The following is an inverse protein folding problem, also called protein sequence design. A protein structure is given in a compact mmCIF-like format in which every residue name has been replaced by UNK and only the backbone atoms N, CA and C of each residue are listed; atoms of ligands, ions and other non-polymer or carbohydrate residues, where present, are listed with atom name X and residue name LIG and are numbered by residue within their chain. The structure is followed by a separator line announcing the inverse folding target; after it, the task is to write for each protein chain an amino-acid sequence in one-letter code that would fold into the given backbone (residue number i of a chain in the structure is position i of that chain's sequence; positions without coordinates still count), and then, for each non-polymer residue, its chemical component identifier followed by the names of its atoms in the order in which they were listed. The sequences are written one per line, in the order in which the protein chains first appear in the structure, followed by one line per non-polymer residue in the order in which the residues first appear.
data_IF_092920658927
#
_entry.id   IF_092920658927
#
_cell.length_a   1.000
_cell.length_b   1.000
_cell.length_c   1.000
_cell.angle_alpha   90.00
_cell.angle_beta   90.00
_cell.angle_gamma   90.00
#
_symmetry.space_group_name_H-M   'P 1'
#
loop_
_entity.id
_entity.type
_entity.pdbx_description
1 polymer ?
#
# COMPACT_ATOMS: atom_id res chain seq x y z
N UNK A 1 -46.58 40.29 14.32
CA UNK A 1 -46.22 39.58 13.05
C UNK A 1 -44.78 39.63 13.05
N UNK A 2 -43.97 39.20 13.69
CA UNK A 2 -43.57 37.49 12.95
C UNK A 2 -42.75 37.42 11.79
N UNK A 3 -41.49 38.33 11.72
CA UNK A 3 -40.30 37.66 10.55
C UNK A 3 -39.30 37.69 10.93
N UNK A 4 -38.68 36.42 11.52
CA UNK A 4 -37.24 36.14 12.25
C UNK A 4 -37.05 35.34 10.79
N UNK A 5 -36.21 36.15 9.91
CA UNK A 5 -35.17 35.73 8.79
C UNK A 5 -34.32 34.46 9.40
N UNK A 6 -34.54 33.22 8.84
CA UNK A 6 -33.84 31.77 9.44
C UNK A 6 -32.88 31.74 8.29
N UNK A 7 -31.43 32.49 8.59
CA UNK A 7 -30.49 31.67 7.34
C UNK A 7 -29.94 30.80 8.06
N UNK A 8 -30.32 29.73 7.56
CA UNK A 8 -29.94 28.22 7.20
C UNK A 8 -29.24 28.66 5.73
N UNK A 9 -27.80 28.50 5.86
CA UNK A 9 -27.13 28.90 5.10
C UNK A 9 -26.05 27.03 5.02
N UNK A 10 -26.49 26.60 4.48
CA UNK A 10 -25.74 25.08 3.80
C UNK A 10 -24.25 24.98 4.64
N UNK A 11 -24.70 23.63 5.43
CA UNK A 11 -23.41 23.19 5.49
C UNK A 11 -23.33 21.81 4.53
N UNK A 12 -22.69 22.35 3.23
CA UNK A 12 -22.63 21.40 2.24
C UNK A 12 -20.77 20.85 2.98
N UNK A 13 -21.42 19.32 3.22
CA UNK A 13 -20.42 18.30 3.14
C UNK A 13 -19.94 18.27 1.97
N UNK A 14 -18.64 18.59 1.89
CA UNK A 14 -17.24 17.53 1.17
C UNK A 14 -17.05 16.40 1.43
N UNK A 15 -18.47 15.26 1.53
CA UNK A 15 -17.96 14.19 1.69
C UNK A 15 -16.98 13.82 0.26
N UNK A 16 -15.68 13.91 0.82
CA UNK A 16 -14.18 13.45 0.19
C UNK A 16 -14.78 11.41 0.35
N UNK A 17 -15.43 11.56 -0.82
CA UNK A 17 -15.47 10.40 -1.07
C UNK A 17 -14.10 9.22 -0.65
N UNK A 18 -14.39 8.33 0.13
CA UNK A 18 -13.03 7.44 0.48
C UNK A 18 -12.99 6.69 -0.50
N UNK A 19 -11.94 6.88 -1.34
CA UNK A 19 -11.59 5.88 -2.56
C UNK A 19 -11.02 4.68 -1.68
N UNK A 20 -11.84 3.88 -2.22
CA UNK A 20 -10.99 2.07 -1.60
C UNK A 20 -9.89 2.17 -2.71
N UNK A 21 -8.82 1.57 -1.31
CA UNK A 21 -7.60 1.47 -2.02
C UNK A 21 -8.01 0.34 -3.36
N UNK A 22 -6.92 0.27 -3.95
CA UNK A 22 -7.06 -1.09 -5.11
C UNK A 22 -5.89 -1.67 -5.13
N UNK A 23 -5.97 -2.62 -3.96
CA UNK A 23 -5.37 -4.06 -3.65
C UNK A 23 -4.99 -4.86 -5.62
N UNK A 24 -3.97 -4.60 -5.81
CA UNK A 24 -3.34 -6.05 -6.62
C UNK A 24 -2.86 -7.29 -5.99
N UNK A 25 -3.71 -8.44 -6.16
CA UNK A 25 -2.94 -9.79 -5.70
C UNK A 25 -1.78 -10.18 -6.59
N UNK A 26 -0.68 -10.58 -5.31
CA UNK A 26 0.55 -11.32 -6.34
C UNK A 26 0.73 -12.89 -5.71
N UNK A 27 0.81 -13.16 -4.56
CA UNK A 27 0.48 -14.50 -4.58
C UNK A 27 -0.51 -15.29 -3.26
N UNK A 28 -0.79 -16.48 -3.33
CA UNK A 28 -1.58 -17.09 -2.52
C UNK A 28 -0.34 -18.23 -1.59
N UNK A 29 -0.67 -18.57 -0.80
CA UNK A 29 0.30 -19.73 0.14
C UNK A 29 -0.46 -21.06 0.24
N UNK A 30 0.04 -21.92 0.79
CA UNK A 30 -0.42 -23.32 0.70
C UNK A 30 -1.80 -23.34 1.48
N UNK A 31 -1.58 -22.13 2.79
CA UNK A 31 -1.85 -22.24 4.19
C UNK A 31 -3.30 -21.21 3.51
N UNK A 32 -3.20 -20.44 2.45
CA UNK A 32 -4.52 -19.68 2.23
C UNK A 32 -3.79 -18.32 2.20
N UNK A 33 -2.92 -17.83 2.69
CA UNK A 33 -2.64 -16.52 2.72
C UNK A 33 -2.71 -15.68 1.16
N UNK A 34 -3.40 -14.70 1.64
CA UNK A 34 -3.65 -13.82 0.00
C UNK A 34 -2.79 -12.79 0.42
N UNK A 35 -1.80 -12.43 -0.48
CA UNK A 35 -0.79 -11.25 -0.54
C UNK A 35 -1.20 -10.45 -1.64
N UNK A 36 -1.37 -9.38 -1.58
CA UNK A 36 -1.71 -8.33 -2.37
C UNK A 36 -0.85 -6.80 -1.97
N UNK A 37 -0.71 -5.71 -2.93
CA UNK A 37 0.10 -4.63 -2.81
C UNK A 37 -1.07 -3.76 -3.29
N UNK A 38 -1.21 -2.36 -3.51
CA UNK A 38 -1.96 -1.15 -3.41
C UNK A 38 -1.31 -0.60 -4.39
N UNK A 39 -1.89 -0.74 -5.46
CA UNK A 39 -1.81 0.16 -6.87
C UNK A 39 -1.56 1.69 -6.50
N UNK A 40 -2.80 2.26 -5.56
CA UNK A 40 -2.97 3.58 -5.14
C UNK A 40 -1.74 4.32 -4.85
N UNK A 41 -1.13 3.93 -3.77
CA UNK A 41 0.34 3.67 -3.13
C UNK A 41 1.40 3.85 -3.75
N UNK A 42 1.28 2.59 -5.07
CA UNK A 42 2.67 2.63 -6.06
C UNK A 42 3.16 3.90 -6.41
N UNK A 43 4.73 4.07 -6.48
CA UNK A 43 5.53 4.86 -6.89
C UNK A 43 6.62 4.91 -7.64
N UNK A 44 7.26 5.52 -7.87
CA UNK A 44 8.68 5.40 -8.76
C UNK A 44 9.36 6.52 -7.82
N UNK A 45 10.31 6.13 -6.79
CA UNK A 45 11.47 7.18 -6.26
C UNK A 45 12.27 7.42 -7.29
N UNK A 46 12.35 8.87 -7.02
CA UNK A 46 13.21 9.81 -8.15
C UNK A 46 14.47 9.45 -8.07
N UNK A 47 14.83 9.15 -6.89
CA UNK A 47 16.33 9.29 -6.29
C UNK A 47 17.01 7.58 -6.37
N UNK A 48 16.62 6.79 -6.43
CA UNK A 48 16.76 5.34 -6.39
C UNK A 48 16.21 4.52 -7.81
N UNK A 49 15.21 5.23 -8.16
CA UNK A 49 14.65 4.54 -9.73
C UNK A 49 13.73 3.41 -9.48
N UNK A 50 13.73 2.92 -7.92
CA UNK A 50 13.25 1.59 -7.14
C UNK A 50 11.54 2.25 -7.38
N UNK A 51 10.80 1.23 -7.24
CA UNK A 51 9.05 1.17 -7.17
C UNK A 51 9.03 0.83 -5.98
N UNK A 52 7.84 1.72 -5.16
CA UNK A 52 7.82 1.68 -3.38
C UNK A 52 6.50 1.09 -3.71
N UNK A 53 6.02 0.22 -3.28
CA UNK A 53 4.87 -0.23 -2.73
C UNK A 53 4.45 -0.76 -1.56
N UNK A 54 3.27 -0.81 -1.19
CA UNK A 54 2.03 -1.36 -0.05
C UNK A 54 1.60 -2.32 -0.22
N UNK A 55 2.42 -3.40 0.91
CA UNK A 55 1.64 -5.13 0.84
C UNK A 55 0.88 -5.35 1.95
N UNK A 56 0.09 -6.07 1.92
CA UNK A 56 -1.18 -6.30 2.87
C UNK A 56 -0.78 -8.18 2.92
N UNK A 57 -1.48 -8.41 3.73
CA UNK A 57 -2.06 -10.05 4.00
C UNK A 57 -3.11 -9.89 4.20
N UNK A 58 -4.19 -10.48 3.51
CA UNK A 58 -5.61 -10.94 3.39
C UNK A 58 -5.46 -12.17 4.45
N UNK A 59 -6.58 -12.63 5.62
CA UNK A 59 -6.32 -13.92 6.45
C UNK A 59 -7.39 -14.84 5.44
N UNK A 60 -7.12 -15.85 5.92
CA UNK A 60 -8.02 -16.93 5.70
C UNK A 60 -9.77 -16.86 6.01
N UNK A 61 -10.37 -16.62 5.25
CA UNK A 61 -12.06 -16.15 5.67
C UNK A 61 -12.23 -15.00 5.97
N UNK A 62 -11.43 -13.73 5.71
CA UNK A 62 -11.99 -12.68 5.94
C UNK A 62 -12.54 -12.46 4.54
N UNK A 63 -14.19 -11.59 4.24
CA UNK A 63 -14.57 -10.76 2.93
C UNK A 63 -14.36 -9.03 3.15
N UNK A 64 -13.91 -8.18 2.37
CA UNK A 64 -12.72 -8.99 1.38
C UNK A 64 -11.87 -9.73 1.74
N UNK A 65 -11.00 -10.48 0.81
CA UNK A 65 -10.08 -11.05 1.30
C UNK A 65 -8.88 -10.72 0.78
N UNK A 66 -9.12 -9.55 0.01
CA UNK A 66 -7.65 -8.55 -0.13
C UNK A 66 -7.07 -7.17 0.76
N UNK A 67 -6.15 -7.14 0.89
CA UNK A 67 -5.25 -6.75 2.01
C UNK A 67 -6.20 -5.95 3.09
N UNK A 68 -5.47 -6.05 4.08
CA UNK A 68 -6.13 -5.04 4.98
C UNK A 68 -6.22 -4.15 5.08
N UNK A 69 -6.45 -2.67 5.36
CA UNK A 69 -6.77 -1.64 4.97
C UNK A 69 -5.57 -0.51 5.21
N UNK A 70 -5.46 0.64 4.86
CA UNK A 70 -4.30 1.77 5.35
C UNK A 70 -3.40 1.48 6.70
N UNK A 71 -2.75 1.71 6.49
CA UNK A 71 -2.02 2.22 8.00
C UNK A 71 -3.41 3.16 8.99
N UNK A 72 -3.36 2.80 10.12
CA UNK A 72 -3.89 3.24 11.18
C UNK A 72 -5.37 2.89 11.04
N UNK A 73 -5.71 2.05 10.47
CA UNK A 73 -7.37 1.25 10.05
C UNK A 73 -7.24 -0.02 11.00
N UNK A 74 -8.29 -0.40 11.75
CA UNK A 74 -8.53 -1.13 12.44
C UNK A 74 -8.39 -2.81 11.79
N UNK A 75 -7.77 -3.53 10.75
CA UNK A 75 -7.26 -4.28 10.26
C UNK A 75 -5.88 -4.08 9.51
N UNK A 76 -5.47 -2.73 9.75
CA UNK A 76 -4.97 -2.79 8.81
C UNK A 76 -3.01 -3.22 9.10
N UNK A 77 -2.86 -4.48 8.31
CA UNK A 77 -1.34 -4.91 8.67
C UNK A 77 -0.76 -5.31 7.92
N UNK A 78 0.32 -4.76 7.38
CA UNK A 78 1.26 -4.50 6.20
C UNK A 78 2.64 -4.46 5.77
N UNK A 79 3.17 -4.07 5.25
CA UNK A 79 4.52 -3.64 4.78
C UNK A 79 4.90 -2.62 4.18
N UNK A 80 5.56 -1.63 3.79
CA UNK A 80 5.84 -0.40 2.55
C UNK A 80 7.55 -1.30 2.16
N UNK A 81 7.75 -1.48 0.76
CA UNK A 81 8.76 -2.06 0.27
C UNK A 81 8.92 -1.53 -1.08
N UNK A 82 10.68 -1.58 -1.47
CA UNK A 82 11.21 -0.59 -2.39
C UNK A 82 11.70 -1.92 -3.08
N UNK A 83 11.12 -2.14 -4.32
CA UNK A 83 11.65 -3.36 -5.55
C UNK A 83 12.51 -2.51 -6.43
N UNK A 84 13.67 -3.14 -6.19
CA UNK A 84 14.68 -3.13 -7.81
C UNK A 84 14.27 -3.68 -8.78
N UNK A 85 13.58 -3.26 -9.95
CA UNK A 85 13.44 -4.13 -10.94
C UNK A 85 14.24 -4.75 -11.51
N UNK A 86 15.43 -4.17 -12.08
CA UNK A 86 16.66 -4.26 -12.96
C UNK A 86 17.13 -5.23 -11.78
N UNK A 87 17.52 -5.16 -10.31
CA UNK A 87 18.66 -6.04 -9.94
C UNK A 87 17.89 -7.38 -8.91
N UNK A 88 16.66 -7.18 -9.61
CA UNK A 88 15.51 -8.44 -8.99
C UNK A 88 15.57 -8.67 -7.09
N UNK A 89 15.84 -7.30 -6.65
CA UNK A 89 16.13 -6.78 -5.01
C UNK A 89 14.99 -6.03 -4.52
N UNK A 90 14.99 -5.81 -3.33
CA UNK A 90 14.17 -5.37 -2.28
C UNK A 90 14.37 -4.67 -0.76
N UNK A 91 13.80 -3.72 -0.68
CA UNK A 91 14.32 -3.03 0.67
C UNK A 91 13.31 -2.76 1.33
N UNK A 92 13.43 -3.53 2.57
CA UNK A 92 11.85 -3.65 3.46
C UNK A 92 12.08 -2.38 4.35
N UNK A 93 11.05 -0.91 3.68
CA UNK A 93 10.65 0.15 4.32
C UNK A 93 10.21 0.43 5.85
N UNK A 94 9.42 -0.23 6.20
CA UNK A 94 8.58 -0.64 7.38
C UNK A 94 7.80 -0.89 7.56
N UNK A 95 6.72 -1.15 8.36
CA UNK A 95 5.57 -2.24 8.34
C UNK A 95 4.57 -1.72 9.39
N UNK A 96 3.41 -1.63 9.04
CA UNK A 96 2.64 -1.03 10.02
C UNK A 96 1.19 -2.01 10.65
N UNK A 97 0.25 -1.17 11.79
CA UNK A 97 -0.13 -2.37 12.12
C UNK A 97 -1.43 -1.29 13.14
N UNK A 98 -2.63 -1.98 13.61
CA UNK A 98 -3.61 -1.34 13.99
C UNK A 98 -2.99 -0.65 15.12
N UNK A 99 -2.05 -1.20 16.03
CA UNK A 99 -1.19 -0.61 17.29
C UNK A 99 0.28 0.07 17.06
N UNK A 100 0.68 0.22 15.49
CA UNK A 100 2.06 0.61 15.12
C UNK A 100 1.82 1.13 14.00
N UNK A 101 2.29 2.59 14.03
CA UNK A 101 1.84 3.53 12.86
C UNK A 101 2.77 2.91 11.68
N UNK A 102 2.52 3.80 10.73
CA UNK A 102 3.93 3.22 9.46
C UNK A 102 4.55 4.23 9.63
N UNK A 103 5.80 3.71 9.92
CA UNK A 103 7.14 4.40 10.11
C UNK A 103 8.73 3.72 9.20
N UNK A 104 8.75 5.11 8.07
CA UNK A 104 9.57 4.52 7.09
C UNK A 104 11.14 4.67 7.51
N UNK A 105 12.29 3.71 7.58
CA UNK A 105 13.21 3.37 7.43
C UNK A 105 13.92 4.76 6.44
N UNK A 106 14.61 6.27 7.24
CA UNK A 106 15.41 7.62 6.82
C UNK A 106 16.13 7.10 5.84
N UNK A 107 16.81 5.73 6.27
CA UNK A 107 17.96 5.22 5.58
C UNK A 107 18.10 4.31 3.83
N UNK A 108 16.39 4.08 4.47
CA UNK A 108 15.94 2.75 3.21
C UNK A 108 16.54 3.28 1.78
N UNK A 109 16.85 4.32 1.06
CA UNK A 109 16.92 5.05 -0.17
C UNK A 109 18.62 4.41 -0.49
N UNK A 110 19.86 4.76 0.50
CA UNK A 110 21.16 4.14 0.59
C UNK A 110 21.69 2.88 1.14
N UNK A 111 20.15 2.23 1.78
CA UNK A 111 20.56 0.99 2.37
C UNK A 111 20.77 -0.31 1.22
N UNK A 112 21.73 -1.45 1.44
CA UNK A 112 21.64 -2.56 0.16
C UNK A 112 20.74 -3.35 0.04
N UNK A 113 19.94 -3.36 -1.04
CA UNK A 113 18.89 -4.56 -1.49
C UNK A 113 19.41 -5.10 -1.08
N UNK A 114 18.48 -6.71 -0.36
CA UNK A 114 19.01 -8.06 -0.19
C UNK A 114 17.90 -8.84 -1.73
N UNK A 115 18.84 -9.49 -2.26
CA UNK A 115 18.45 -10.70 -3.21
C UNK A 115 16.60 -11.06 -2.94
N UNK A 116 15.46 -11.00 -3.66
CA UNK A 116 14.27 -11.72 -3.40
C UNK A 116 14.27 -12.92 -3.57
N UNK A 117 14.11 -13.90 -2.36
CA UNK A 117 14.97 -15.27 -1.85
C UNK A 117 13.81 -16.02 -2.15
N UNK A 118 12.39 -15.60 -1.02
CA UNK A 118 11.29 -16.32 -1.33
C UNK A 118 10.18 -16.40 -2.39
N UNK A 119 9.45 -17.52 -2.46
CA UNK A 119 8.70 -16.89 -3.62
C UNK A 119 7.36 -16.25 -3.73
N UNK A 120 7.48 -15.47 -2.65
CA UNK A 120 6.45 -14.85 -2.42
C UNK A 120 7.08 -13.15 -2.86
N UNK A 121 8.82 -13.25 -2.79
CA UNK A 121 9.28 -12.44 -2.79
C UNK A 121 9.97 -12.19 -4.38
N UNK A 122 9.64 -13.01 -4.98
CA UNK A 122 9.72 -13.39 -6.56
C UNK A 122 8.04 -12.96 -7.10
N UNK A 123 7.30 -13.23 -6.35
CA UNK A 123 6.03 -12.87 -7.29
C UNK A 123 5.63 -11.66 -6.83
N UNK A 124 6.02 -10.69 -5.75
CA UNK A 124 5.77 -9.40 -5.66
C UNK A 124 6.99 -8.54 -6.74
N UNK A 125 8.31 -8.93 -6.81
CA UNK A 125 9.18 -8.26 -8.37
C UNK A 125 8.14 -8.78 -9.44
N UNK A 126 7.99 -10.22 -10.05
CA UNK A 126 7.46 -10.03 -11.11
C UNK A 126 6.08 -9.03 -11.21
N UNK A 127 5.07 -8.95 -9.88
CA UNK A 127 4.10 -8.40 -10.21
C UNK A 127 4.38 -7.02 -10.02
N UNK A 128 5.03 -6.14 -9.51
CA UNK A 128 5.52 -5.04 -9.85
C UNK A 128 5.98 -4.25 -10.94
N UNK A 129 6.65 -5.41 -11.24
CA UNK A 129 7.47 -5.09 -12.15
C UNK A 129 6.97 -4.99 -13.55
N UNK A 130 6.29 -5.52 -13.88
CA UNK A 130 4.83 -5.57 -15.15
C UNK A 130 4.25 -4.36 -15.15
N UNK A 131 3.93 -4.14 -14.04
CA UNK A 131 3.00 -2.86 -13.86
C UNK A 131 3.57 -1.60 -13.22
N UNK A 132 4.69 -1.03 -13.69
CA UNK A 132 5.35 0.07 -13.96
C UNK A 132 4.99 1.07 -14.32
N UNK A 133 4.75 1.04 -15.43
CA UNK A 133 4.40 2.01 -16.74
C UNK A 133 2.97 3.10 -15.97
N UNK A 134 3.18 4.48 -16.01
CA UNK A 134 1.83 5.18 -15.43
C UNK A 134 2.49 5.55 -14.31
N UNK A 135 3.02 4.60 -13.62
CA UNK A 135 3.27 5.17 -12.01
C UNK A 135 3.65 6.37 -11.52
N UNK A 136 3.47 6.94 -10.52
CA UNK A 136 3.85 8.60 -10.22
C UNK A 136 5.33 8.57 -9.67
N UNK A 137 5.54 9.57 -10.07
CA UNK A 137 7.36 9.71 -9.78
C UNK A 137 7.11 10.67 -8.38
N UNK A 138 8.30 10.02 -6.83
CA UNK A 138 7.72 11.19 -6.11
C UNK A 138 9.33 11.24 -5.42
#
# INVERSE_FOLDING_TARGET
MRRILAIAALSALAATAAQAETWTPYATTANGLEWSYDADYSYRDTLTGRIVVMQAVGKPGAEPRMGPSAPGKADGVGFVTAVDCSGKSMISLGGYSPKKPLELSATWRTATPGAAKSAEDKALVAAVCKNTAGLPSK
#
